data_IF_345213507770
#
_entry.id   IF_345213507770
#
_cell.length_a   1.000
_cell.length_b   1.000
_cell.length_c   1.000
_cell.angle_alpha   90.00
_cell.angle_beta   90.00
_cell.angle_gamma   90.00
#
_symmetry.space_group_name_H-M   'P 1'
#
loop_
_entity.id
_entity.type
_entity.pdbx_description
1 polymer ?
#
# COMPACT_ATOMS: atom_id res chain seq x y z
N UNK A 1 -2.09 -16.95 14.32
CA UNK A 1 -1.56 -16.83 12.75
C UNK A 1 -0.91 -15.42 12.62
N UNK A 2 0.47 -15.77 12.48
CA UNK A 2 1.11 -14.76 11.74
C UNK A 2 0.98 -14.16 10.90
N UNK A 3 0.52 -12.79 10.71
CA UNK A 3 0.16 -12.31 9.04
C UNK A 3 1.77 -12.02 8.52
N UNK A 4 2.00 -12.89 7.84
CA UNK A 4 3.69 -12.45 6.82
C UNK A 4 3.85 -11.00 6.67
N UNK A 5 4.40 -10.22 7.09
CA UNK A 5 4.41 -8.95 7.19
C UNK A 5 5.43 -8.71 5.36
N UNK A 6 4.12 -8.69 4.62
CA UNK A 6 4.06 -8.08 3.09
C UNK A 6 5.09 -6.87 3.19
N UNK A 7 6.50 -7.10 2.03
CA UNK A 7 6.82 -5.68 2.33
C UNK A 7 6.89 -5.31 0.79
N UNK A 8 6.18 -4.21 0.22
CA UNK A 8 5.87 -3.52 -1.40
C UNK A 8 7.23 -3.50 -1.94
N UNK A 9 7.76 -3.70 -3.06
CA UNK A 9 9.04 -3.82 -3.87
C UNK A 9 8.76 -1.99 -4.61
N UNK A 10 9.74 -1.56 -5.31
CA UNK A 10 9.13 -0.42 -5.61
C UNK A 10 8.39 -0.95 -7.26
N UNK A 11 7.96 0.19 -7.21
CA UNK A 11 7.29 0.29 -8.94
C UNK A 11 5.76 -0.89 -8.45
N UNK A 12 5.10 -1.15 -7.19
CA UNK A 12 4.64 -1.85 -6.76
C UNK A 12 3.06 -1.02 -6.35
N UNK A 13 1.90 -1.21 -7.19
CA UNK A 13 0.61 -0.67 -6.92
C UNK A 13 0.10 -1.06 -6.04
N UNK A 14 -0.45 -0.06 -4.77
CA UNK A 14 -1.09 -0.20 -3.38
C UNK A 14 -2.38 0.39 -3.47
N UNK A 15 -3.08 -0.18 -2.30
CA UNK A 15 -3.94 0.82 -1.84
C UNK A 15 -4.19 0.53 -0.38
N UNK A 16 -3.65 2.14 -0.02
CA UNK A 16 -3.64 3.01 1.64
C UNK A 16 -4.93 2.77 2.14
N UNK A 17 -5.44 2.55 3.50
CA UNK A 17 -6.89 2.74 3.49
C UNK A 17 -6.14 3.60 5.26
N UNK A 18 -6.91 4.51 4.85
CA UNK A 18 -6.54 5.75 6.31
C UNK A 18 -7.83 5.75 6.69
N UNK A 19 -7.96 5.18 7.99
CA UNK A 19 -9.20 5.12 8.76
C UNK A 19 -9.61 6.45 9.69
N UNK A 20 -8.17 7.16 9.67
CA UNK A 20 -8.47 8.05 10.70
C UNK A 20 -8.80 9.60 10.04
N UNK A 21 -8.72 9.60 8.55
CA UNK A 21 -8.66 10.63 7.88
C UNK A 21 -10.39 10.05 6.72
N UNK A 22 -10.93 8.97 7.31
CA UNK A 22 -11.77 7.75 6.13
C UNK A 22 -11.51 8.08 4.60
N UNK A 23 -10.35 7.75 4.14
CA UNK A 23 -10.00 7.87 3.24
C UNK A 23 -8.94 6.48 2.38
N UNK A 24 -9.31 6.16 1.18
CA UNK A 24 -8.87 5.25 0.22
C UNK A 24 -7.57 5.84 -0.32
N UNK A 25 -6.25 5.61 -0.52
CA UNK A 25 -5.65 6.21 -1.59
C UNK A 25 -4.98 5.08 -2.46
N UNK A 26 -5.21 5.48 -3.82
CA UNK A 26 -4.14 4.35 -4.87
C UNK A 26 -2.68 5.03 -5.21
N UNK A 27 -1.73 4.06 -4.85
CA UNK A 27 -0.34 4.65 -5.90
C UNK A 27 0.35 3.84 -6.22
N UNK A 28 1.53 4.59 -6.58
CA UNK A 28 2.43 3.08 -6.85
C UNK A 28 3.93 3.58 -5.99
N UNK A 29 4.49 2.69 -5.68
CA UNK A 29 5.56 2.61 -4.74
C UNK A 29 7.14 3.03 -5.41
N UNK A 30 7.63 4.47 -4.80
CA UNK A 30 8.39 4.96 -5.63
C UNK A 30 9.77 4.62 -4.33
N UNK A 31 9.86 4.42 -3.14
CA UNK A 31 10.63 4.05 -2.34
C UNK A 31 10.70 3.88 -1.45
N UNK A 32 11.75 2.89 -0.73
CA UNK A 32 11.48 2.06 0.55
C UNK A 32 12.27 2.60 1.61
N UNK A 33 11.49 2.78 2.66
CA UNK A 33 12.22 3.43 4.08
C UNK A 33 12.71 1.94 4.88
N UNK A 34 12.91 2.61 6.36
CA UNK A 34 13.47 1.44 6.98
C UNK A 34 11.91 0.25 7.88
N UNK A 35 11.59 1.34 7.43
CA UNK A 35 9.73 1.14 8.92
C UNK A 35 8.44 1.98 7.80
N UNK A 36 8.73 2.26 6.90
CA UNK A 36 7.85 2.60 5.48
C UNK A 36 8.19 2.38 4.26
N UNK A 37 6.82 3.32 3.41
CA UNK A 37 7.39 3.47 2.29
C UNK A 37 6.70 3.91 1.57
N UNK A 38 7.32 5.08 0.14
CA UNK A 38 6.42 6.17 -0.15
C UNK A 38 6.12 6.11 -1.70
N UNK A 39 4.64 6.29 -1.75
CA UNK A 39 3.96 5.64 -3.22
C UNK A 39 3.39 7.04 -3.37
N UNK A 40 3.49 7.30 -5.16
CA UNK A 40 2.88 8.47 -5.62
C UNK A 40 1.64 8.21 -6.60
N UNK A 41 0.77 8.61 -6.07
CA UNK A 41 -0.85 8.95 -6.56
C UNK A 41 -0.46 9.54 -8.13
N UNK A 42 -2.03 8.92 -8.41
CA UNK A 42 -1.88 9.16 -10.09
C UNK A 42 -2.20 11.02 -10.30
N UNK A 43 -2.18 11.19 -9.54
CA UNK A 43 -1.96 13.29 -9.22
C UNK A 43 -0.78 13.56 -8.96
N UNK A 44 0.24 12.74 -9.23
CA UNK A 44 1.31 13.60 -8.59
C UNK A 44 1.73 13.64 -7.54
N UNK A 45 0.97 13.53 -6.13
CA UNK A 45 1.31 13.53 -5.11
C UNK A 45 1.60 12.54 -4.10
N UNK A 46 2.82 12.66 -3.20
CA UNK A 46 3.62 11.88 -2.87
C UNK A 46 2.90 11.48 -1.25
N UNK A 47 2.63 10.14 -0.97
CA UNK A 47 2.33 9.74 0.42
C UNK A 47 2.90 9.16 0.83
N UNK A 48 3.31 8.95 2.35
CA UNK A 48 3.98 7.81 3.17
C UNK A 48 2.79 6.87 3.58
N UNK A 49 3.26 5.26 4.23
CA UNK A 49 2.50 4.19 4.11
C UNK A 49 3.51 3.72 4.93
N UNK A 50 2.99 3.38 6.68
CA UNK A 50 3.82 2.15 7.21
C UNK A 50 3.52 1.09 6.92
N UNK A 51 4.51 -0.04 6.93
CA UNK A 51 4.44 -1.19 6.63
C UNK A 51 3.08 -2.12 7.25
N UNK A 52 3.40 -1.73 8.91
CA UNK A 52 2.23 -2.07 9.64
C UNK A 52 0.56 -0.85 9.83
N UNK A 53 0.37 -0.23 8.75
CA UNK A 53 -0.60 0.46 8.51
C UNK A 53 -1.49 -0.52 7.58
N UNK A 54 -2.71 -0.31 7.16
CA UNK A 54 -3.67 -0.86 6.46
C UNK A 54 -3.76 -0.71 4.74
N UNK A 55 -2.92 -1.33 4.15
CA UNK A 55 -2.60 -1.47 2.58
C UNK A 55 -2.51 -2.94 2.34
N UNK A 56 -2.86 -2.49 1.04
CA UNK A 56 -2.81 -3.77 0.24
C UNK A 56 -2.29 -3.70 -1.47
N UNK A 57 -1.76 -4.51 -2.45
CA UNK A 57 -1.34 -4.77 -3.50
C UNK A 57 -2.45 -4.81 -4.26
N UNK A 58 -2.42 -4.02 -5.34
CA UNK A 58 -3.54 -3.98 -6.36
C UNK A 58 -2.68 -4.69 -6.99
N UNK A 59 -3.12 -6.44 -7.92
CA UNK A 59 -3.23 -7.11 -8.48
C UNK A 59 -4.13 -7.50 -9.62
N UNK A 60 -3.83 -7.11 -10.85
CA UNK A 60 -4.97 -7.75 -11.96
C UNK A 60 -5.88 -6.84 -12.31
N UNK A 61 -6.52 -5.81 -11.58
CA UNK A 61 -7.89 -5.33 -11.16
C UNK A 61 -8.45 -6.13 -10.21
N UNK A 62 -8.48 -7.39 -9.90
CA UNK A 62 -8.82 -8.12 -8.79
C UNK A 62 -8.40 -7.82 -7.76
N UNK A 63 -8.81 -7.35 -6.70
CA UNK A 63 -8.50 -7.98 -4.72
C UNK A 63 -8.78 -9.12 -4.29
N UNK A 64 -7.86 -9.95 -4.89
CA UNK A 64 -7.42 -11.23 -4.19
C UNK A 64 -7.96 -11.00 -2.83
N UNK A 65 -9.06 -11.59 -2.39
CA UNK A 65 -9.34 -11.89 -1.45
C UNK A 65 -8.71 -13.52 -1.26
N UNK A 66 -7.53 -13.64 -0.59
CA UNK A 66 -7.00 -15.00 -0.26
C UNK A 66 -8.46 -15.35 0.61
N UNK A 67 -8.96 -16.79 0.23
CA UNK A 67 -10.06 -17.33 0.56
C UNK A 67 -9.51 -18.38 1.57
N UNK A 68 -9.01 -18.68 2.62
CA UNK A 68 -8.16 -20.18 3.18
C UNK A 68 -9.27 -21.21 2.59
#
# INVERSE_FOLDING_TARGET
>A
MQRKSKKPKLNDEIIHTEYTYNRVNQGKVIQLLDMQFLYQMKDGAIRHCMFDEDWRFVIDGKTKKETN
#
